data_IF_275479749706
#
_entry.id   IF_275479749706
#
_cell.length_a   1.000
_cell.length_b   1.000
_cell.length_c   1.000
_cell.angle_alpha   90.00
_cell.angle_beta   90.00
_cell.angle_gamma   90.00
#
_symmetry.space_group_name_H-M   'P 1'
#
loop_
_entity.id
_entity.type
_entity.pdbx_description
1 polymer ?
#
# COMPACT_ATOMS: atom_id res chain seq x y z
N UNK A 1 2.86 20.17 14.97
CA UNK A 1 4.12 19.80 16.36
C UNK A 1 5.27 19.79 15.25
N UNK A 2 6.61 19.80 15.64
CA UNK A 2 7.99 19.74 15.26
C UNK A 2 9.03 18.65 16.71
N UNK A 3 8.17 17.56 16.65
CA UNK A 3 9.19 16.63 17.47
C UNK A 3 9.60 15.45 16.70
N UNK A 4 10.45 14.70 17.76
CA UNK A 4 10.54 12.91 17.25
C UNK A 4 9.33 12.21 17.67
N UNK A 5 9.40 11.50 16.73
CA UNK A 5 8.09 10.23 17.48
C UNK A 5 8.85 8.98 17.12
N UNK A 6 9.03 8.15 18.21
CA UNK A 6 9.53 6.84 18.49
C UNK A 6 9.27 5.66 18.55
N UNK A 7 9.62 4.71 18.50
CA UNK A 7 8.33 3.08 19.14
C UNK A 7 8.22 3.25 20.77
N UNK A 8 9.01 4.11 21.29
CA UNK A 8 8.28 4.28 22.73
C UNK A 8 7.01 5.27 22.66
N UNK A 9 6.85 6.03 22.01
CA UNK A 9 5.46 6.54 21.88
C UNK A 9 4.49 6.21 21.07
N UNK A 10 4.62 4.99 20.05
CA UNK A 10 3.87 3.83 19.86
C UNK A 10 3.39 2.98 20.37
N UNK A 11 4.15 2.39 20.88
CA UNK A 11 4.44 0.76 21.50
C UNK A 11 2.90 1.04 22.90
N UNK A 12 2.94 1.64 23.61
CA UNK A 12 1.86 1.46 24.87
C UNK A 12 0.52 2.00 24.18
N UNK A 13 0.76 3.01 23.12
CA UNK A 13 -0.52 3.05 22.10
C UNK A 13 -1.05 1.87 21.69
N UNK A 14 -0.20 1.47 20.48
CA UNK A 14 -0.46 0.32 20.41
C UNK A 14 -1.38 -1.04 20.92
N UNK A 15 -0.19 -1.40 21.79
CA UNK A 15 -0.88 -2.15 22.98
C UNK A 15 -2.25 -2.05 23.89
N UNK A 16 -2.29 -1.04 23.90
CA UNK A 16 -3.85 -0.60 24.80
C UNK A 16 -4.94 -0.59 23.30
N UNK A 17 -4.78 -1.08 22.27
CA UNK A 17 -5.57 -0.98 20.93
C UNK A 17 -5.18 -2.43 20.83
N UNK A 18 -4.81 -3.06 21.21
CA UNK A 18 -4.82 -4.39 20.72
C UNK A 18 -4.35 -5.03 19.55
N UNK A 19 -3.03 -3.91 19.28
CA UNK A 19 -2.49 -3.91 17.88
C UNK A 19 -1.16 -4.59 18.25
N UNK A 20 -0.86 -5.74 17.65
CA UNK A 20 0.45 -6.37 18.38
C UNK A 20 1.54 -6.27 17.41
N UNK A 21 0.86 -5.68 15.77
CA UNK A 21 1.75 -5.64 14.74
C UNK A 21 1.68 -4.62 13.90
N UNK A 22 2.86 -3.71 13.59
CA UNK A 22 2.31 -2.60 12.04
C UNK A 22 3.37 -2.91 11.49
N UNK A 23 3.17 -2.22 10.23
CA UNK A 23 4.07 -1.72 8.76
C UNK A 23 4.66 -0.01 9.02
N UNK A 24 5.59 -0.49 9.48
CA UNK A 24 6.30 1.05 9.08
C UNK A 24 6.41 1.48 8.10
N UNK A 25 6.14 2.66 7.53
CA UNK A 25 6.21 3.33 6.42
C UNK A 25 6.75 4.44 5.90
N UNK A 26 7.49 4.58 4.99
CA UNK A 26 8.31 6.09 4.69
C UNK A 26 7.49 7.26 5.10
N UNK A 27 8.39 8.15 5.55
CA UNK A 27 8.12 9.24 6.05
C UNK A 27 8.38 10.51 5.10
N UNK A 28 9.66 10.22 4.60
CA UNK A 28 10.05 11.68 3.73
C UNK A 28 10.83 10.88 2.71
N UNK A 29 10.77 11.53 1.21
CA UNK A 29 11.42 11.24 0.07
C UNK A 29 13.43 11.69 0.27
N UNK A 30 13.67 11.03 1.22
CA UNK A 30 15.28 10.80 1.04
C UNK A 30 16.17 9.99 1.12
N UNK A 31 17.31 9.47 0.69
CA UNK A 31 18.00 8.30 0.68
C UNK A 31 18.52 7.64 1.76
N UNK A 32 18.28 8.69 2.76
CA UNK A 32 18.81 7.98 4.52
C UNK A 32 17.89 7.39 4.79
N UNK A 33 16.45 7.27 4.47
CA UNK A 33 15.56 6.83 5.17
C UNK A 33 15.07 5.04 4.78
N UNK A 34 15.17 4.67 3.57
CA UNK A 34 15.01 3.34 3.43
C UNK A 34 15.82 2.45 4.02
N UNK A 35 17.34 2.67 4.54
CA UNK A 35 18.25 1.76 4.99
C UNK A 35 17.99 1.79 6.33
N UNK A 36 17.49 3.02 6.94
CA UNK A 36 17.02 3.18 8.83
C UNK A 36 15.84 2.47 9.15
N UNK A 37 14.87 2.40 8.53
CA UNK A 37 13.40 1.85 8.69
C UNK A 37 13.47 0.12 8.92
N UNK A 38 14.38 -0.26 7.68
CA UNK A 38 14.37 -2.28 8.46
C UNK A 38 15.38 -2.49 9.51
N UNK A 39 16.51 -1.17 9.32
CA UNK A 39 17.31 -1.39 10.71
C UNK A 39 16.47 -1.41 11.79
N UNK A 40 15.47 -0.78 12.08
CA UNK A 40 14.96 -0.55 13.32
C UNK A 40 13.68 -1.55 13.54
N UNK A 41 12.97 -2.07 12.45
CA UNK A 41 12.29 -3.28 12.18
C UNK A 41 12.68 -5.01 12.77
N UNK A 42 14.17 -4.68 12.74
CA UNK A 42 15.07 -5.66 13.18
C UNK A 42 15.45 -5.93 14.41
N UNK A 43 15.19 -4.58 15.22
CA UNK A 43 15.37 -3.89 16.26
C UNK A 43 14.00 -4.51 17.48
N UNK A 44 12.96 -4.70 16.90
CA UNK A 44 11.86 -4.14 17.62
C UNK A 44 10.51 -4.90 17.32
N UNK A 45 9.92 -5.58 17.64
CA UNK A 45 9.27 -7.24 17.23
C UNK A 45 7.59 -6.44 16.90
N UNK A 46 7.05 -5.04 17.95
CA UNK A 46 6.14 -4.30 16.94
C UNK A 46 6.00 -4.34 15.39
N UNK A 47 7.38 -3.97 14.39
CA UNK A 47 7.42 -3.92 13.27
C UNK A 47 7.08 -5.21 12.86
N UNK A 48 6.18 -5.40 11.75
CA UNK A 48 6.81 -7.01 10.94
C UNK A 48 6.73 -6.67 9.91
N UNK A 49 7.05 -5.84 9.31
CA UNK A 49 7.20 -5.18 8.06
C UNK A 49 7.48 -3.54 7.54
N UNK A 50 8.47 -3.01 6.78
CA UNK A 50 8.88 -1.81 6.29
C UNK A 50 8.40 -1.59 4.72
N UNK A 51 7.42 -0.39 4.65
CA UNK A 51 7.05 0.53 3.05
C UNK A 51 8.11 1.55 3.11
N UNK A 52 10.00 1.11 2.38
CA UNK A 52 10.62 2.07 2.11
C UNK A 52 10.16 3.04 1.14
N UNK A 53 11.06 4.14 1.01
CA UNK A 53 11.28 4.77 -0.46
C UNK A 53 12.35 4.36 -1.05
N UNK A 54 11.79 4.67 -2.55
CA UNK A 54 13.02 4.73 -3.58
C UNK A 54 12.34 5.89 -4.72
N UNK A 55 13.20 6.43 -5.42
CA UNK A 55 12.66 7.62 -6.45
C UNK A 55 11.85 6.18 -7.89
N UNK A 56 11.23 6.28 -8.05
CA UNK A 56 10.75 5.35 -8.98
C UNK A 56 11.06 5.72 -10.68
N UNK A 57 11.55 6.80 -10.91
CA UNK A 57 11.89 7.66 -12.07
C UNK A 57 13.51 6.71 -12.57
N UNK A 58 14.33 6.49 -11.15
CA UNK A 58 15.48 5.91 -11.51
C UNK A 58 16.30 4.96 -12.32
N UNK A 59 17.36 4.51 -13.49
CA UNK A 59 17.47 3.58 -14.06
C UNK A 59 18.12 2.52 -13.22
N UNK A 60 18.51 2.95 -12.24
CA UNK A 60 19.44 1.79 -11.36
C UNK A 60 18.53 1.13 -10.06
N UNK A 61 17.07 1.02 -10.29
CA UNK A 61 16.36 1.10 -9.31
C UNK A 61 16.47 -0.49 -8.83
N UNK A 62 16.62 -1.57 -9.78
CA UNK A 62 16.46 -2.72 -9.20
C UNK A 62 17.59 -3.09 -8.21
N UNK A 63 19.07 -2.55 -8.60
CA UNK A 63 20.57 -2.25 -8.07
C UNK A 63 20.25 -1.70 -6.47
N UNK A 64 19.16 -0.72 -6.68
CA UNK A 64 19.30 -0.71 -5.20
C UNK A 64 17.94 -1.19 -4.47
N UNK A 65 17.11 -1.93 -4.97
CA UNK A 65 16.51 -2.70 -4.52
C UNK A 65 17.14 -3.64 -4.27
N UNK A 66 18.27 -4.40 -4.57
CA UNK A 66 18.90 -5.50 -4.01
C UNK A 66 20.30 -4.99 -2.99
N UNK A 67 20.82 -3.55 -3.17
CA UNK A 67 21.20 -3.10 -1.91
C UNK A 67 20.99 -3.45 -0.87
N UNK A 68 19.46 -2.48 -0.99
CA UNK A 68 18.47 -2.27 0.43
C UNK A 68 18.30 -3.60 0.94
N UNK A 69 18.03 -4.28 0.47
CA UNK A 69 17.74 -6.37 0.70
C UNK A 69 18.99 -6.62 1.88
N UNK A 70 20.37 -6.39 1.20
CA UNK A 70 21.07 -7.01 1.89
C UNK A 70 21.72 -6.25 3.02
N UNK A 71 21.74 -5.01 3.22
CA UNK A 71 21.03 -4.47 4.46
C UNK A 71 21.07 -4.97 5.41
N UNK A 72 21.17 -4.81 6.98
CA UNK A 72 20.85 -5.22 8.70
C UNK A 72 19.19 -4.95 8.41
N UNK A 73 18.64 -5.51 8.63
CA UNK A 73 17.31 -5.89 8.20
C UNK A 73 16.03 -5.68 7.13
N UNK A 74 17.16 -6.25 5.93
CA UNK A 74 16.40 -5.66 4.51
C UNK A 74 15.65 -6.62 4.28
N UNK A 75 15.44 -7.92 4.97
CA UNK A 75 13.98 -8.69 5.24
C UNK A 75 13.02 -8.34 5.64
N UNK A 76 12.90 -6.92 6.21
CA UNK A 76 11.96 -6.28 6.67
C UNK A 76 11.27 -5.44 5.54
N UNK A 77 12.38 -5.30 4.63
CA UNK A 77 11.19 -4.12 3.07
C UNK A 77 10.38 -5.17 2.24
N UNK A 78 8.91 -4.63 2.90
CA UNK A 78 8.19 -5.40 1.96
C UNK A 78 7.35 -4.30 0.69
N UNK A 79 7.61 -3.32 0.63
CA UNK A 79 7.44 -2.69 -0.40
C UNK A 79 8.10 -0.94 -0.63
N UNK A 80 7.72 -0.46 -1.71
CA UNK A 80 8.01 1.03 -1.83
C UNK A 80 7.16 1.84 -1.64
N UNK A 81 6.73 3.13 -1.17
CA UNK A 81 5.91 4.02 -1.38
C UNK A 81 6.55 5.03 -2.36
N UNK A 82 5.78 5.73 -2.92
CA UNK A 82 5.94 6.74 -3.94
C UNK A 82 4.78 8.18 -3.70
N UNK A 83 5.16 8.95 -3.30
CA UNK A 83 4.10 10.02 -3.12
C UNK A 83 3.47 11.04 -4.16
N UNK A 84 2.77 10.48 -4.93
CA UNK A 84 2.50 10.64 -6.33
C UNK A 84 1.60 12.29 -6.07
N UNK A 85 0.84 12.63 -4.43
CA UNK A 85 0.45 13.30 -4.70
C UNK A 85 1.00 14.98 -4.80
N UNK A 86 2.48 14.51 -4.97
CA UNK A 86 3.30 15.52 -4.95
C UNK A 86 3.92 15.64 -6.92
N UNK A 87 3.47 14.99 -7.10
CA UNK A 87 3.90 14.84 -8.72
C UNK A 87 3.26 15.60 -9.67
N UNK A 88 3.79 16.36 -10.48
CA UNK A 88 3.52 16.61 -11.88
C UNK A 88 1.99 16.07 -12.89
N UNK A 89 1.13 16.39 -12.49
CA UNK A 89 -0.11 15.76 -13.14
C UNK A 89 -0.72 14.70 -12.88
N UNK A 90 -2.00 14.21 -13.82
CA UNK A 90 -2.93 13.33 -13.07
C UNK A 90 -2.45 11.77 -13.60
N UNK A 91 -1.40 11.87 -14.94
CA UNK A 91 -0.66 11.03 -15.82
C UNK A 91 0.67 10.41 -15.26
N UNK A 92 1.20 11.01 -14.21
CA UNK A 92 3.03 10.66 -13.94
C UNK A 92 2.95 9.40 -13.93
N UNK A 93 1.86 8.70 -13.20
CA UNK A 93 2.27 6.92 -13.27
C UNK A 93 2.78 6.26 -14.85
N UNK A 94 1.72 6.69 -16.17
CA UNK A 94 1.59 6.67 -16.84
C UNK A 94 3.25 6.48 -18.02
N UNK A 95 3.82 7.17 -17.19
CA UNK A 95 5.19 7.70 -17.89
C UNK A 95 6.41 6.66 -18.03
N UNK A 96 7.01 6.25 -19.17
CA UNK A 96 7.96 5.01 -19.58
C UNK A 96 8.47 4.69 -17.99
N UNK A 97 9.70 5.71 -17.70
CA UNK A 97 10.44 5.54 -16.49
C UNK A 97 9.95 5.00 -15.49
N UNK A 98 8.73 5.48 -14.56
CA UNK A 98 8.47 4.80 -13.57
C UNK A 98 7.50 3.83 -13.83
N UNK A 99 7.12 3.27 -14.75
CA UNK A 99 6.53 2.72 -15.31
C UNK A 99 8.10 1.08 -15.33
N UNK A 100 9.24 1.83 -15.62
CA UNK A 100 10.25 0.50 -15.97
C UNK A 100 10.56 0.62 -13.81
N UNK A 101 10.10 1.64 -13.13
CA UNK A 101 10.51 1.42 -11.93
C UNK A 101 9.70 0.58 -11.26
N UNK A 102 8.30 0.88 -11.35
CA UNK A 102 7.61 -0.28 -10.36
C UNK A 102 8.02 -1.38 -11.29
N UNK A 103 8.02 -1.95 -12.71
CA UNK A 103 8.66 -3.49 -12.65
C UNK A 103 9.85 -3.71 -12.22
N UNK A 104 10.30 -2.81 -12.07
CA UNK A 104 11.73 -2.94 -10.56
C UNK A 104 11.43 -3.84 -9.37
N UNK A 105 10.25 -3.19 -8.76
CA UNK A 105 9.38 -3.40 -7.61
C UNK A 105 9.43 -4.72 -7.45
N UNK A 106 8.37 -4.45 -8.88
CA UNK A 106 7.51 -5.87 -8.85
C UNK A 106 8.46 -6.94 -9.25
N UNK A 107 9.62 -6.90 -9.87
CA UNK A 107 10.67 -7.71 -9.70
C UNK A 107 11.66 -8.29 -8.60
N UNK A 108 11.29 -7.37 -7.93
CA UNK A 108 12.52 -7.74 -6.60
C UNK A 108 11.40 -8.63 -5.70
N UNK A 109 9.62 -8.25 -5.79
CA UNK A 109 8.58 -8.96 -5.23
C UNK A 109 8.49 -8.25 -3.88
N UNK A 110 8.14 -6.58 -4.57
CA UNK A 110 7.48 -5.77 -3.14
C UNK A 110 6.70 -5.21 -3.75
N UNK A 111 5.56 -4.69 -2.89
CA UNK A 111 4.51 -4.17 -3.08
C UNK A 111 4.88 -2.89 -3.25
N UNK A 112 4.11 -2.22 -3.90
CA UNK A 112 3.80 -0.59 -4.46
C UNK A 112 2.80 0.45 -3.45
N UNK A 113 3.16 0.70 -2.79
CA UNK A 113 1.93 1.91 -2.29
C UNK A 113 2.34 3.14 -2.79
N UNK A 114 1.11 3.53 -3.05
CA UNK A 114 0.91 5.23 -3.67
C UNK A 114 -0.28 5.80 -3.12
N UNK A 115 0.50 7.17 -2.44
CA UNK A 115 -0.02 8.45 -2.35
C UNK A 115 -0.90 8.85 -3.29
N UNK A 116 -1.83 8.89 -4.03
CA UNK A 116 -2.08 9.37 -4.97
C UNK A 116 -3.57 10.53 -4.04
N UNK A 117 -3.71 11.77 -5.37
CA UNK A 117 -4.87 12.59 -4.75
C UNK A 117 -6.25 12.41 -5.55
N UNK A 118 -7.84 12.42 -5.54
CA UNK A 118 -8.63 11.96 -6.35
C UNK A 118 -8.70 12.25 -7.59
N UNK A 119 -8.02 13.30 -8.23
CA UNK A 119 -7.45 13.43 -9.81
C UNK A 119 -6.57 13.05 -10.24
N UNK A 120 -5.56 11.96 -9.51
CA UNK A 120 -4.86 11.36 -10.11
C UNK A 120 -5.12 9.51 -9.63
N UNK A 121 -6.22 8.78 -8.99
CA UNK A 121 -6.72 7.53 -9.19
C UNK A 121 -7.07 7.74 -10.43
N UNK A 122 -7.75 8.26 -11.84
CA UNK A 122 -7.95 7.78 -12.79
C UNK A 122 -6.44 7.08 -13.80
N UNK A 123 -5.27 7.05 -13.63
CA UNK A 123 -4.47 6.53 -13.83
C UNK A 123 -3.82 5.42 -13.38
N UNK A 124 -4.49 5.10 -11.91
CA UNK A 124 -3.99 3.55 -11.24
C UNK A 124 -4.75 2.61 -12.07
N UNK A 125 -5.43 2.33 -12.77
CA UNK A 125 -6.39 1.27 -13.37
C UNK A 125 -4.98 1.25 -14.59
N UNK A 126 -4.77 1.82 -15.36
CA UNK A 126 -3.51 1.76 -16.36
C UNK A 126 -1.98 1.43 -15.81
N UNK A 127 -1.60 1.63 -14.80
CA UNK A 127 -0.72 1.70 -14.21
C UNK A 127 -0.58 0.41 -13.25
N UNK A 128 -1.99 -0.36 -12.79
CA UNK A 128 -1.94 -1.36 -12.22
C UNK A 128 -2.09 -2.88 -13.84
N UNK A 129 -3.17 -2.25 -14.48
CA UNK A 129 -2.77 -3.18 -15.79
C UNK A 129 -1.74 -3.44 -16.56
N UNK A 130 -0.59 -2.54 -16.28
CA UNK A 130 0.36 -2.31 -17.04
C UNK A 130 1.49 -3.39 -16.42
N UNK A 131 1.05 -3.97 -15.37
CA UNK A 131 1.94 -5.10 -14.48
C UNK A 131 1.23 -5.47 -13.25
N UNK A 132 0.56 -6.90 -14.07
CA UNK A 132 -0.46 -7.69 -13.12
C UNK A 132 0.38 -8.14 -12.34
N UNK A 133 1.43 -8.91 -12.24
CA UNK A 133 2.48 -8.95 -11.22
C UNK A 133 2.66 -8.50 -9.52
N UNK A 134 2.66 -7.10 -10.09
CA UNK A 134 2.44 -6.08 -8.97
C UNK A 134 1.37 -5.70 -8.20
N UNK A 135 1.78 -6.06 -7.10
CA UNK A 135 0.46 -5.31 -5.75
C UNK A 135 0.65 -3.98 -6.02
N UNK A 136 -0.34 -3.30 -5.85
CA UNK A 136 -0.90 -2.35 -5.65
C UNK A 136 -1.31 -1.69 -4.54
N UNK A 137 -1.08 -0.24 -3.74
CA UNK A 137 -2.01 -0.09 -2.31
C UNK A 137 -2.04 1.55 -2.41
N UNK A 138 -2.97 1.75 -3.01
CA UNK A 138 -3.75 2.89 -2.91
C UNK A 138 -3.78 3.44 -1.57
N UNK A 139 -3.16 4.50 -1.14
CA UNK A 139 -2.82 4.78 0.47
C UNK A 139 -4.25 5.54 0.07
N UNK A 140 -4.65 5.17 1.76
CA UNK A 140 -6.10 6.23 2.02
C UNK A 140 -7.17 5.87 1.46
N UNK A 141 -7.43 5.17 0.83
CA UNK A 141 -8.36 5.41 -0.58
C UNK A 141 -8.12 5.99 -1.67
N UNK A 142 -6.93 6.64 -2.14
CA UNK A 142 -6.63 8.01 -2.77
C UNK A 142 -7.22 9.05 -2.24
N UNK A 143 -7.56 9.38 -1.03
CA UNK A 143 -8.09 10.55 -0.30
C UNK A 143 -9.22 11.41 -0.76
N UNK A 144 -9.96 10.61 -0.07
CA UNK A 144 -11.56 11.01 0.01
C UNK A 144 -11.81 12.31 0.21
N UNK A 145 -12.80 13.22 -0.24
CA UNK A 145 -13.28 14.39 -0.01
C UNK A 145 -14.05 14.88 1.37
N UNK A 146 -13.65 13.86 2.64
CA UNK A 146 -14.42 13.92 3.12
C UNK A 146 -15.00 14.81 3.92
N UNK A 147 -14.49 15.97 4.04
CA UNK A 147 -14.76 17.35 4.32
C UNK A 147 -15.70 18.16 3.77
N UNK A 148 -15.87 17.84 2.24
CA UNK A 148 -16.87 18.45 1.51
C UNK A 148 -18.11 16.85 1.30
N UNK A 149 -17.94 15.74 1.81
CA UNK A 149 -19.09 15.18 1.43
C UNK A 149 -19.12 14.87 0.31
N UNK A 150 -18.81 15.36 -1.26
CA UNK A 150 -18.85 15.14 -2.34
C UNK A 150 -17.74 13.73 -2.74
N UNK A 151 -18.47 13.26 -2.41
CA UNK A 151 -18.16 11.67 -2.86
C UNK A 151 -17.81 11.15 -4.21
N UNK A 152 -18.48 11.78 -5.29
CA UNK A 152 -18.36 11.75 -6.95
C UNK A 152 -17.60 12.97 -7.08
N UNK A 153 -16.42 12.62 -7.85
CA UNK A 153 -16.02 11.84 -9.05
C UNK A 153 -15.38 10.70 -8.25
N UNK A 154 -15.44 10.85 -6.60
CA UNK A 154 -14.03 10.03 -6.07
C UNK A 154 -14.30 8.40 -6.33
N UNK A 155 -15.73 8.46 -5.78
CA UNK A 155 -15.87 6.75 -5.61
C UNK A 155 -15.85 5.91 -6.82
N UNK A 156 -16.58 6.44 -8.13
CA UNK A 156 -16.33 6.42 -9.23
C UNK A 156 -15.31 6.20 -9.69
N UNK A 157 -14.12 7.22 -9.74
CA UNK A 157 -12.81 6.69 -9.82
C UNK A 157 -12.04 5.78 -8.58
N UNK A 158 -12.62 5.02 -7.55
CA UNK A 158 -11.56 4.13 -7.09
C UNK A 158 -12.69 2.87 -7.53
N UNK A 159 -13.34 2.51 -7.93
CA UNK A 159 -14.20 1.23 -8.61
C UNK A 159 -12.97 0.41 -9.63
N UNK A 160 -12.83 1.43 -10.68
CA UNK A 160 -11.68 0.91 -11.95
C UNK A 160 -10.48 0.30 -11.34
N UNK A 161 -9.78 0.82 -10.66
CA UNK A 161 -8.90 0.37 -9.70
C UNK A 161 -8.95 -0.51 -9.01
N UNK A 162 -10.18 -0.69 -7.87
CA UNK A 162 -10.73 -1.81 -7.12
C UNK A 162 -11.24 -2.64 -8.15
N UNK A 163 -11.80 -2.83 -8.99
CA UNK A 163 -11.65 -4.36 -10.27
C UNK A 163 -10.76 -4.78 -10.16
N UNK A 164 -9.80 -4.31 -10.20
CA UNK A 164 -8.71 -5.13 -10.87
C UNK A 164 -7.92 -6.22 -9.73
N UNK A 165 -7.56 -7.32 -10.02
CA UNK A 165 -7.18 -8.06 -8.58
C UNK A 165 -5.78 -8.37 -8.03
N UNK A 166 -5.17 -7.56 -8.79
CA UNK A 166 -3.99 -6.81 -8.11
C UNK A 166 -3.81 -5.33 -7.41
N UNK A 167 -4.92 -4.80 -7.02
CA UNK A 167 -5.07 -3.28 -6.06
C UNK A 167 -5.75 -3.88 -4.80
N UNK A 168 -5.07 -3.07 -3.76
CA UNK A 168 -5.46 -3.67 -2.47
C UNK A 168 -6.06 -2.19 -1.81
N UNK A 169 -6.92 -1.76 -1.43
CA UNK A 169 -7.31 -0.61 -0.57
C UNK A 169 -6.91 -0.66 0.82
N UNK A 170 -6.51 0.74 0.98
CA UNK A 170 -5.98 0.78 2.50
C UNK A 170 -6.64 1.76 3.15
N UNK A 171 -7.68 1.57 4.12
CA UNK A 171 -8.39 2.42 4.70
C UNK A 171 -7.60 2.81 5.85
N UNK A 172 -7.30 3.93 5.93
CA UNK A 172 -6.25 4.83 6.50
C UNK A 172 -6.27 5.91 6.45
N UNK A 173 -6.18 6.83 7.45
CA UNK A 173 -5.87 8.19 7.40
C UNK A 173 -7.45 9.04 7.80
N UNK A 174 -8.22 8.32 8.27
CA UNK A 174 -9.46 8.84 8.05
C UNK A 174 -10.17 10.41 8.74
N UNK A 175 -8.77 10.64 9.38
CA UNK A 175 -9.03 12.15 10.27
C UNK A 175 -7.73 12.82 9.68
N UNK A 176 -6.91 12.74 8.78
CA UNK A 176 -6.11 13.38 7.83
C UNK A 176 -6.87 14.03 6.73
N UNK A 177 -7.95 13.67 5.93
CA UNK A 177 -8.44 14.55 5.28
C UNK A 177 -10.02 15.18 5.76
N UNK A 178 -9.80 15.52 6.64
CA UNK A 178 -10.79 15.95 7.59
C UNK A 178 -10.24 17.71 7.98
N UNK A 179 -10.61 18.32 8.04
CA UNK A 179 -10.30 19.99 8.29
C UNK A 179 -9.89 20.21 9.96
N UNK A 180 -9.23 20.68 10.50
CA UNK A 180 -8.24 21.15 11.65
C UNK A 180 -9.55 20.94 13.11
N UNK A 181 -11.13 20.93 13.12
CA UNK A 181 -11.68 20.69 13.90
C UNK A 181 -12.14 19.55 14.48
N UNK A 182 -11.12 18.40 14.76
CA UNK A 182 -11.40 17.42 15.52
C UNK A 182 -10.94 17.61 16.93
N UNK A 183 -11.74 18.38 17.57
CA UNK A 183 -11.85 18.38 18.76
C UNK A 183 -12.60 17.15 19.72
N UNK A 184 -14.26 17.45 19.28
CA UNK A 184 -15.04 16.74 19.94
C UNK A 184 -16.38 16.74 19.34
N UNK A 185 -16.03 16.25 18.07
CA UNK A 185 -17.25 16.41 16.50
C UNK A 185 -17.84 15.03 16.80
N UNK A 186 -18.95 14.65 17.38
CA UNK A 186 -19.77 13.43 17.04
C UNK A 186 -20.59 12.64 16.02
N UNK A 187 -20.21 13.73 15.00
CA UNK A 187 -20.36 13.75 13.50
C UNK A 187 -19.02 13.00 12.73
N UNK A 188 -18.09 12.64 13.57
CA UNK A 188 -16.88 11.91 12.90
C UNK A 188 -17.39 10.49 12.10
N UNK A 189 -17.57 9.38 13.05
CA UNK A 189 -18.31 8.39 12.51
C UNK A 189 -19.43 8.50 11.12
N UNK A 190 -20.14 9.74 11.42
CA UNK A 190 -20.78 9.92 9.59
C UNK A 190 -20.16 10.39 8.87
N UNK A 191 -19.31 11.02 9.01
CA UNK A 191 -18.79 11.96 7.81
C UNK A 191 -17.44 10.40 7.16
N UNK A 192 -17.33 9.79 7.58
CA UNK A 192 -15.86 8.96 7.40
C UNK A 192 -17.24 7.37 6.77
N UNK A 193 -18.27 6.59 7.20
CA UNK A 193 -18.64 6.06 7.17
C UNK A 193 -18.72 5.35 5.98
N UNK A 194 -19.30 6.62 5.09
CA UNK A 194 -19.44 6.48 2.96
C UNK A 194 -18.15 6.20 2.50
N UNK A 195 -16.89 6.78 3.15
CA UNK A 195 -15.57 6.18 2.11
C UNK A 195 -15.13 5.16 2.95
N UNK A 196 -15.81 4.84 4.40
CA UNK A 196 -15.05 3.19 4.80
C UNK A 196 -16.08 2.22 3.80
N UNK A 197 -17.47 2.53 3.63
CA UNK A 197 -18.34 1.72 2.77
C UNK A 197 -17.99 1.50 1.25
N UNK A 198 -17.61 2.43 0.85
CA UNK A 198 -16.90 2.56 -0.61
C UNK A 198 -15.68 1.01 -0.99
N UNK A 199 -14.95 0.83 0.39
CA UNK A 199 -13.93 0.39 0.75
C UNK A 199 -14.23 -1.09 0.08
N UNK A 200 -14.81 -1.92 0.68
CA UNK A 200 -15.21 -3.00 0.42
C UNK A 200 -16.62 -3.16 -0.72
N UNK A 201 -16.85 -2.38 -1.29
CA UNK A 201 -17.45 -2.12 -2.29
C UNK A 201 -16.43 -2.12 -4.24
N UNK A 202 -15.67 -1.01 -3.66
CA UNK A 202 -14.58 -1.17 -4.78
C UNK A 202 -13.97 -2.73 -5.00
N UNK A 203 -13.21 -2.91 -3.53
CA UNK A 203 -12.31 -4.04 -3.74
C UNK A 203 -12.85 -5.00 -3.30
N UNK A 204 -13.96 -5.70 -3.11
CA UNK A 204 -14.60 -6.94 -2.17
C UNK A 204 -14.01 -7.03 -1.12
N UNK A 205 -14.78 -7.72 -0.07
CA UNK A 205 -14.45 -7.87 1.29
C UNK A 205 -13.05 -8.15 1.68
N UNK A 206 -12.44 -8.96 0.51
CA UNK A 206 -11.08 -9.83 0.71
C UNK A 206 -9.66 -9.15 0.55
N UNK A 207 -9.60 -7.21 -0.02
CA UNK A 207 -8.50 -6.75 -0.35
C UNK A 207 -8.49 -5.30 0.17
N UNK A 208 -9.53 -4.77 1.39
CA UNK A 208 -9.28 -3.82 2.24
C UNK A 208 -8.11 -4.30 3.24
N UNK A 209 -7.46 -2.94 4.01
CA UNK A 209 -7.03 -3.20 5.05
C UNK A 209 -6.87 -2.59 5.95
N UNK A 210 -6.49 -2.34 7.15
CA UNK A 210 -6.67 -1.34 8.05
C UNK A 210 -5.72 -0.47 7.92
N UNK A 211 -5.14 0.83 8.85
CA UNK A 211 -3.72 1.65 8.87
C UNK A 211 -4.01 3.02 9.62
N UNK A 212 -3.40 3.01 10.78
CA UNK A 212 -3.50 4.69 11.81
C UNK A 212 -3.29 5.70 11.33
N UNK A 213 -2.55 5.42 10.19
CA UNK A 213 -1.60 6.91 9.96
C UNK A 213 -0.92 7.94 11.16
N UNK A 214 -0.86 7.03 11.76
CA UNK A 214 0.10 7.92 13.22
C UNK A 214 1.46 8.14 12.58
N UNK A 215 2.21 9.09 13.22
CA UNK A 215 1.81 10.30 13.63
C UNK A 215 1.24 11.47 12.97
N UNK A 216 0.56 11.33 11.62
CA UNK A 216 1.04 12.40 11.22
C UNK A 216 -0.15 13.63 11.40
N UNK A 217 -1.30 13.08 12.25
CA UNK A 217 -2.13 14.64 12.66
C UNK A 217 -2.21 14.10 14.02
N UNK A 218 -1.58 13.95 14.66
CA UNK A 218 -1.73 13.82 16.30
C UNK A 218 -2.22 15.43 16.92
N UNK A 219 -2.05 16.36 16.68
CA UNK A 219 -2.97 17.53 17.26
C UNK A 219 -4.82 17.55 16.45
N UNK A 220 -5.18 16.58 15.47
CA UNK A 220 -6.05 15.96 15.25
C UNK A 220 -6.66 15.10 15.78
N UNK A 221 -6.18 13.92 16.09
CA UNK A 221 -6.68 13.30 17.10
C UNK A 221 -5.59 11.86 17.50
N UNK A 222 -5.76 11.85 18.66
CA UNK A 222 -4.78 10.42 19.01
C UNK A 222 -4.81 8.97 18.86
N UNK A 223 -3.43 8.55 19.34
CA UNK A 223 -4.21 7.17 18.45
C UNK A 223 -4.95 6.31 18.92
N UNK A 224 -5.56 6.18 20.31
CA UNK A 224 -6.71 5.63 20.67
C UNK A 224 -8.11 6.22 20.22
N UNK A 225 -8.28 7.51 19.98
CA UNK A 225 -9.14 8.19 19.32
C UNK A 225 -9.23 7.48 17.84
N UNK A 226 -8.47 7.57 16.77
CA UNK A 226 -8.00 6.53 15.84
C UNK A 226 -8.71 5.31 15.60
N UNK A 227 -8.06 4.68 16.59
CA UNK A 227 -8.47 2.97 16.60
C UNK A 227 -10.06 2.75 17.31
N UNK A 228 -10.48 3.63 18.75
CA UNK A 228 -12.07 3.66 18.80
C UNK A 228 -13.15 3.99 17.49
N UNK A 229 -12.51 4.75 16.67
CA UNK A 229 -13.41 5.02 15.47
C UNK A 229 -13.32 3.75 14.58
N UNK A 230 -11.77 3.83 14.46
CA UNK A 230 -11.89 2.46 13.31
C UNK A 230 -12.53 1.16 13.74
N UNK A 231 -12.75 0.69 15.41
CA UNK A 231 -13.73 -0.09 16.02
C UNK A 231 -15.16 -0.25 15.71
N UNK A 232 -15.33 1.16 15.87
CA UNK A 232 -16.64 1.49 15.44
C UNK A 232 -17.24 1.52 14.08
N UNK A 233 -16.56 1.94 13.27
CA UNK A 233 -16.88 1.79 11.45
C UNK A 233 -16.73 0.36 11.37
N UNK A 234 -16.23 -0.48 11.95
CA UNK A 234 -15.81 -1.92 11.72
C UNK A 234 -16.83 -2.74 12.72
N UNK A 235 -17.79 -2.20 13.26
CA UNK A 235 -18.57 -2.83 14.41
C UNK A 235 -19.57 -3.81 13.59
N UNK A 236 -19.95 -3.38 12.95
CA UNK A 236 -21.07 -4.13 11.64
C UNK A 236 -20.32 -4.92 10.84
N UNK A 237 -19.15 -5.21 10.92
CA UNK A 237 -18.47 -6.38 9.58
C UNK A 237 -18.55 -7.81 11.02
N UNK A 238 -18.69 -8.89 10.19
CA UNK A 238 -18.82 -10.11 10.49
C UNK A 238 -17.20 -10.18 11.15
N UNK A 239 -17.31 -11.55 11.84
CA UNK A 239 -15.83 -11.35 12.52
C UNK A 239 -14.56 -11.89 11.81
N UNK A 240 -15.16 -12.83 10.66
CA UNK A 240 -13.91 -13.20 9.53
C UNK A 240 -13.75 -11.69 8.63
N UNK A 241 -14.48 -11.02 8.62
CA UNK A 241 -14.29 -9.31 7.63
C UNK A 241 -13.59 -8.91 8.47
N UNK A 242 -13.41 -8.70 9.91
CA UNK A 242 -12.48 -8.45 10.82
C UNK A 242 -11.16 -8.36 10.62
N UNK A 243 -11.55 -9.80 10.57
CA UNK A 243 -9.99 -10.51 10.08
C UNK A 243 -9.19 -10.41 9.77
N UNK A 244 -9.83 -10.49 8.27
CA UNK A 244 -9.36 -9.95 7.22
C UNK A 244 -8.88 -8.52 6.85
N UNK A 245 -9.61 -7.27 7.25
CA UNK A 245 -9.27 -5.91 7.28
C UNK A 245 -8.01 -5.50 8.18
N UNK A 246 -8.33 -6.28 9.86
CA UNK A 246 -7.16 -5.88 10.40
C UNK A 246 -6.05 -6.46 10.65
N UNK A 247 -5.54 -8.02 9.94
CA UNK A 247 -5.16 -8.79 9.97
C UNK A 247 -4.85 -9.21 8.60
N UNK A 248 -5.26 -10.73 8.37
CA UNK A 248 -4.90 -11.31 7.33
C UNK A 248 -4.36 -10.50 5.51
N UNK A 249 -5.24 -9.62 5.53
CA UNK A 249 -5.15 -8.98 4.21
C UNK A 249 -3.82 -8.00 4.38
N UNK A 250 -3.71 -7.29 4.94
CA UNK A 250 -1.83 -7.24 4.89
C UNK A 250 -0.85 -7.84 5.67
N UNK A 251 -1.39 -8.99 6.08
CA UNK A 251 -0.18 -10.50 6.38
C UNK A 251 0.06 -10.67 4.90
N UNK A 252 -1.09 -11.70 4.40
CA UNK A 252 -0.85 -11.71 3.03
C UNK A 252 -0.26 -10.62 1.88
N UNK A 253 -0.66 -9.58 2.03
CA UNK A 253 -0.33 -8.83 1.01
C UNK A 253 1.60 -8.19 1.29
N UNK A 254 1.97 -8.15 2.33
CA UNK A 254 3.18 -8.02 2.70
C UNK A 254 4.31 -8.98 3.00
N UNK A 255 3.71 -10.09 2.68
CA UNK A 255 4.65 -10.93 3.18
C UNK A 255 4.86 -11.44 4.55
N UNK A 256 4.06 -11.02 5.57
CA UNK A 256 4.53 -10.78 6.96
C UNK A 256 4.19 -11.95 7.66
N UNK A 257 5.62 -12.36 8.06
CA UNK A 257 5.57 -13.67 8.67
C UNK A 257 4.86 -13.64 9.99
N UNK A 258 4.05 -14.36 10.28
CA UNK A 258 3.76 -14.52 11.78
C UNK A 258 4.94 -14.91 12.34
N UNK A 259 5.40 -14.66 14.03
CA UNK A 259 6.39 -15.12 14.96
C UNK A 259 6.38 -16.36 14.26
N UNK A 260 7.68 -16.80 14.18
CA UNK A 260 7.84 -18.24 14.87
C UNK A 260 7.31 -18.48 16.34
N UNK A 261 6.26 -19.14 16.43
CA UNK A 261 6.15 -20.16 17.75
C UNK A 261 7.19 -20.67 18.43
N UNK A 262 7.30 -19.23 19.73
CA UNK A 262 8.63 -19.92 20.33
C UNK A 262 7.73 -20.79 20.99
N UNK A 263 8.28 -22.33 20.73
CA UNK A 263 7.86 -23.70 21.14
C UNK A 263 7.66 -23.47 22.61
N UNK A 264 6.36 -23.41 22.71
CA UNK A 264 6.77 -24.18 24.29
C UNK A 264 6.55 -25.35 24.85
N UNK A 265 8.34 -25.45 24.63
CA UNK A 265 8.67 -26.81 25.37
C UNK A 265 7.85 -27.33 26.23
N UNK A 266 7.00 -28.41 26.40
CA UNK A 266 6.31 -29.16 27.40
C UNK A 266 7.00 -29.60 28.73
N UNK A 267 6.65 -28.46 29.57
CA UNK A 267 7.22 -28.50 30.95
C UNK A 267 7.81 -29.92 31.58
N UNK A 268 9.26 -30.27 31.63
CA UNK A 268 9.82 -31.13 31.52
C UNK A 268 9.39 -32.09 33.20
N UNK A 269 8.65 -33.35 32.68
CA UNK A 269 7.93 -34.64 34.00
C UNK A 269 9.10 -34.27 34.71
N UNK A 270 8.66 -33.60 36.11
CA UNK A 270 9.26 -33.85 37.33
C UNK A 270 10.22 -35.22 37.45
N UNK A 271 11.50 -35.39 37.68
CA UNK A 271 12.19 -36.33 37.98
C UNK A 271 11.83 -37.58 38.95
N UNK A 272 10.77 -38.27 39.19
CA UNK A 272 11.09 -39.11 40.69
C UNK A 272 12.42 -39.79 40.43
N UNK A 273 13.27 -40.10 41.71
CA UNK A 273 14.31 -40.60 41.50
C UNK A 273 14.06 -42.03 41.92
N UNK A 274 14.29 -42.84 41.15
CA UNK A 274 14.28 -44.14 41.49
C UNK A 274 15.60 -45.49 40.48
N UNK A 275 16.28 -45.79 41.27
CA UNK A 275 16.92 -47.42 40.29
C UNK A 275 17.14 -47.42 38.77
N UNK A 276 18.82 -47.45 39.10
CA UNK A 276 19.27 -48.30 37.93
C UNK A 276 19.25 -50.09 38.84
N UNK A 277 19.60 -50.75 37.86
CA UNK A 277 20.44 -50.90 36.38
C UNK A 277 20.20 -51.87 35.51
N UNK A 278 20.71 -51.71 34.38
CA UNK A 278 21.32 -52.67 33.02
C UNK A 278 20.48 -53.54 32.71
N UNK A 279 20.08 -53.44 31.20
CA UNK A 279 20.96 -54.24 30.47
C UNK A 279 20.67 -54.46 28.33
N UNK A 280 22.07 -54.40 28.05
CA UNK A 280 22.01 -54.85 26.81
C UNK A 280 21.88 -54.51 25.66
N UNK A 281 21.82 -53.78 24.45
CA UNK A 281 22.11 -53.57 23.39
C UNK A 281 20.61 -55.05 22.60
N UNK A 282 20.33 -54.39 21.29
CA UNK A 282 20.47 -54.72 20.17
C UNK A 282 19.75 -53.44 19.31
N UNK A 283 20.47 -53.36 17.48
CA UNK A 283 20.27 -52.53 16.29
C UNK A 283 19.42 -53.82 15.89
N UNK A 284 18.78 -53.19 15.15
CA UNK A 284 18.30 -53.56 13.48
C UNK A 284 17.08 -53.10 12.60
N UNK A 285 17.37 -52.14 11.52
CA UNK A 285 17.02 -52.49 10.16
C UNK A 285 15.65 -52.68 9.80
N UNK A 286 14.97 -51.55 9.15
CA UNK A 286 13.65 -51.60 8.41
C UNK A 286 13.99 -52.94 7.51
N UNK A 287 13.21 -53.12 6.34
CA UNK A 287 12.58 -51.82 5.48
C UNK A 287 11.15 -51.80 5.10
N UNK A 288 10.80 -50.90 4.40
CA UNK A 288 9.51 -50.53 3.29
C UNK A 288 9.30 -51.62 2.65
N UNK A 289 7.80 -51.74 1.67
CA UNK A 289 7.90 -51.68 0.09
C UNK A 289 6.98 -50.49 -0.07
N UNK A 290 6.98 -50.21 -1.24
CA UNK A 290 5.98 -49.25 -1.99
C UNK A 290 4.57 -49.95 -2.89
N UNK A 291 3.90 -48.47 -3.14
CA UNK A 291 2.72 -48.44 -3.74
C UNK A 291 2.62 -49.68 -5.21
N UNK A 292 1.40 -49.61 -5.78
CA UNK A 292 1.69 -49.22 -7.63
C UNK A 292 0.25 -48.14 -7.70
N UNK A 293 0.32 -47.43 -8.88
CA UNK A 293 -0.75 -46.96 -8.84
C UNK A 293 -1.38 -47.42 -10.36
N UNK A 294 -2.39 -46.46 -10.41
CA UNK A 294 -3.38 -47.32 -11.70
C UNK A 294 -4.27 -45.93 -12.13
N UNK A 295 -4.01 -45.69 -13.64
CA UNK A 295 -5.33 -44.94 -14.00
C UNK A 295 -6.55 -45.59 -14.60
N UNK A 296 -7.13 -44.96 -14.81
CA UNK A 296 -8.15 -44.95 -16.01
C UNK A 296 -9.36 -44.10 -16.85
N UNK A 297 -9.31 -43.41 -17.88
CA UNK A 297 -9.99 -42.69 -18.29
C UNK A 297 -11.37 -42.81 -18.75
N UNK A 298 -12.77 -42.38 -18.85
CA UNK A 298 -13.90 -42.74 -19.61
C UNK A 298 -14.94 -41.51 -19.89
N UNK A 299 -14.97 -41.46 -21.06
CA UNK A 299 -15.88 -40.22 -21.45
C UNK A 299 -17.28 -41.05 -21.92
N UNK A 300 -18.49 -40.29 -22.23
CA UNK A 300 -19.94 -40.87 -22.42
C UNK A 300 -20.87 -39.77 -22.33
N UNK A 301 -21.67 -39.44 -23.62
CA UNK A 301 -22.43 -38.21 -24.14
C UNK A 301 -23.54 -38.98 -23.93
N UNK A 302 -24.93 -37.66 -23.94
CA UNK A 302 -26.25 -37.57 -24.59
C UNK A 302 -27.28 -37.99 -23.86
N UNK A 303 -28.50 -36.83 -23.98
CA UNK A 303 -29.99 -37.49 -23.90
C UNK A 303 -31.13 -36.18 -23.56
N UNK A 304 -31.66 -36.14 -24.66
CA UNK A 304 -32.96 -35.42 -24.87
C UNK A 304 -34.29 -35.47 -24.01
N UNK A 305 -34.69 -34.21 -23.83
CA UNK A 305 -36.37 -34.23 -23.62
C UNK A 305 -36.90 -33.45 -22.94
N UNK A 306 -37.06 -32.27 -23.16
CA UNK A 306 -38.77 -32.22 -23.65
C UNK A 306 -39.83 -32.37 -22.74
N UNK A 307 -40.99 -31.62 -22.23
CA UNK A 307 -41.64 -30.52 -22.42
C UNK A 307 -42.56 -30.05 -20.91
N UNK A 308 -43.14 -29.05 -21.50
CA UNK A 308 -43.45 -28.30 -22.32
C UNK A 308 -44.97 -27.47 -21.65
N UNK A 309 -45.22 -26.32 -22.12
CA UNK A 309 -46.24 -25.37 -22.52
C UNK A 309 -47.23 -25.06 -20.87
N UNK A 310 -47.85 -24.14 -21.08
CA UNK A 310 -48.34 -22.90 -21.77
C UNK A 310 -48.70 -21.75 -21.06
N UNK A 311 -49.03 -20.54 -21.37
CA UNK A 311 -50.21 -20.03 -22.26
C UNK A 311 -50.35 -18.23 -22.79
N UNK A 312 -50.15 -17.57 -23.74
CA UNK A 312 -50.85 -16.55 -24.56
C UNK A 312 -50.96 -15.07 -23.47
N UNK A 313 -51.41 -14.51 -23.52
CA UNK A 313 -51.28 -13.76 -24.86
C UNK A 313 -51.24 -12.06 -25.40
N UNK A 314 -50.59 -10.95 -26.08
CA UNK A 314 -51.54 -10.99 -27.19
C UNK A 314 -51.49 -9.07 -26.79
N UNK A 315 -51.52 -7.77 -28.27
CA UNK A 315 -51.22 -8.29 -29.38
C UNK A 315 -49.99 -7.21 -29.94
N UNK A 316 -49.63 -7.07 -30.62
CA UNK A 316 -49.68 -6.56 -32.12
C UNK A 316 -49.43 -5.44 -32.22
N UNK A 317 -48.77 -4.67 -33.49
CA UNK A 317 -48.13 -5.02 -35.02
C UNK A 317 -47.24 -4.23 -35.52
N UNK A 318 -46.29 -3.73 -36.46
CA UNK A 318 -46.03 -4.89 -36.85
C UNK A 318 -44.87 -4.65 -38.04
N UNK A 319 -44.53 -5.52 -39.11
CA UNK A 319 -43.79 -5.20 -40.38
C UNK A 319 -43.21 -3.83 -40.88
N UNK A 320 -41.85 -4.24 -41.82
CA UNK A 320 -41.13 -5.71 -42.20
C UNK A 320 -39.85 -4.97 -42.81
N UNK A 321 -39.20 -6.23 -43.26
CA UNK A 321 -38.13 -6.71 -44.37
C UNK A 321 -37.36 -5.24 -45.32
N UNK A 322 -36.66 -5.32 -45.74
CA UNK A 322 -35.62 -6.60 -46.07
C UNK A 322 -34.48 -6.32 -46.63
N UNK A 323 -33.74 -7.80 -46.99
CA UNK A 323 -31.86 -7.48 -47.01
C UNK A 323 -31.40 -6.96 -48.49
N UNK A 324 -29.69 -6.88 -47.78
CA UNK A 324 -28.84 -7.09 -48.81
C UNK A 324 -28.05 -6.60 -49.50
N UNK A 325 -26.53 -6.20 -49.15
CA UNK A 325 -25.21 -6.23 -50.20
C UNK A 325 -25.16 -4.87 -51.07
N UNK A 326 -24.06 -4.16 -50.72
CA UNK A 326 -23.06 -4.10 -51.83
C UNK A 326 -22.31 -2.74 -51.44
N UNK A 327 -20.88 -3.17 -51.71
CA UNK A 327 -19.52 -2.65 -52.25
C UNK A 327 -19.38 -1.07 -52.32
N UNK A 328 -17.70 -0.60 -51.58
CA UNK A 328 -17.34 0.10 -52.49
C UNK A 328 -17.04 0.49 -53.39
N UNK A 329 -16.74 2.03 -53.75
CA UNK A 329 -15.26 1.92 -54.26
C UNK A 329 -14.49 3.65 -53.80
N UNK A 330 -13.15 4.04 -53.80
CA UNK A 330 -12.34 4.60 -53.93
C UNK A 330 -12.60 5.95 -53.48
N UNK A 331 -11.56 6.71 -53.63
CA UNK A 331 -11.10 8.28 -53.68
C UNK A 331 -10.27 8.91 -53.13
N UNK A 332 -9.07 9.58 -53.68
CA UNK A 332 -8.18 9.65 -52.59
C UNK A 332 -7.07 10.95 -53.64
N UNK A 333 -6.06 11.51 -53.15
CA UNK A 333 -5.94 12.79 -51.93
C UNK A 333 -5.49 14.20 -53.27
N UNK A 334 -4.84 14.87 -52.11
CA UNK A 334 -3.19 14.45 -52.01
C UNK A 334 -2.26 15.34 -51.19
N UNK A 335 -0.98 15.45 -51.11
CA UNK A 335 -0.11 16.16 -50.65
C UNK A 335 0.24 16.94 -49.51
N UNK A 336 0.81 16.87 -48.08
CA UNK A 336 2.39 17.20 -48.34
C UNK A 336 2.81 18.32 -48.43
N UNK A 337 3.38 19.22 -47.53
CA UNK A 337 4.87 19.42 -47.07
C UNK A 337 4.98 19.63 -45.62
N UNK A 338 6.36 19.57 -45.18
CA UNK A 338 7.32 19.71 -43.85
C UNK A 338 7.13 21.21 -43.71
N UNK A 339 7.34 21.56 -42.56
CA UNK A 339 8.78 22.65 -41.58
C UNK A 339 8.70 21.89 -40.36
N UNK A 340 10.35 22.11 -39.76
CA UNK A 340 10.33 21.65 -38.54
C UNK A 340 11.18 23.36 -38.50
N UNK A 341 10.64 23.62 -36.84
CA UNK A 341 11.45 24.50 -36.26
C UNK A 341 11.56 24.30 -34.53
N UNK A 342 13.26 24.26 -34.50
CA UNK A 342 14.01 24.16 -33.29
C UNK A 342 13.95 25.98 -32.77
N UNK A 343 12.96 25.87 -31.21
CA UNK A 343 13.95 27.06 -30.51
C UNK A 343 14.75 26.67 -29.69
N UNK A 344 16.03 27.52 -29.24
CA UNK A 344 16.82 27.53 -28.73
C UNK A 344 17.59 28.60 -27.89
N UNK A 345 17.32 28.81 -26.21
CA UNK A 345 17.92 30.22 -25.88
C UNK A 345 17.17 29.91 -24.40
N UNK A 346 18.00 30.47 -23.14
CA UNK A 346 19.19 30.52 -23.10
C UNK A 346 19.16 30.60 -21.17
N UNK A 347 20.65 29.49 -21.35
CA UNK A 347 20.83 29.29 -19.79
C UNK A 347 21.50 30.80 -19.53
N UNK A 348 21.39 31.65 -18.41
CA UNK A 348 21.94 32.76 -17.56
C UNK A 348 22.51 32.13 -15.94
N UNK A 349 23.90 31.95 -16.14
CA UNK A 349 24.93 31.67 -14.79
C UNK A 349 25.79 33.04 -14.50
N UNK A 350 25.61 33.63 -13.62
CA UNK A 350 26.43 34.72 -13.29
C UNK A 350 27.73 34.02 -12.30
N UNK A 351 28.51 35.19 -12.68
CA UNK A 351 29.92 34.24 -12.03
C UNK A 351 30.73 35.89 -12.23
N UNK A 352 31.49 36.10 -10.99
CA UNK A 352 32.85 37.19 -11.26
C UNK A 352 33.10 36.83 -9.71
N UNK A 353 34.46 36.55 -9.63
CA UNK A 353 35.56 36.91 -9.00
C UNK A 353 35.68 38.41 -8.81
N UNK A 354 36.08 39.07 -7.23
CA UNK A 354 37.08 38.01 -6.52
C UNK A 354 38.20 39.33 -5.05
N UNK A 355 38.78 38.84 -4.60
CA UNK A 355 40.18 39.53 -3.95
C UNK A 355 39.48 40.28 -2.48
N UNK A 356 39.76 39.78 -1.46
CA UNK A 356 41.00 39.13 -0.90
C UNK A 356 41.67 40.91 -0.36
N UNK A 357 42.56 40.43 1.37
CA UNK A 357 43.60 41.01 2.16
C UNK A 357 42.61 42.41 2.62
N UNK A 358 42.83 42.02 4.44
CA UNK A 358 43.57 42.00 5.44
C UNK A 358 44.27 42.92 6.26
N UNK A 359 45.13 42.08 7.24
CA UNK A 359 45.28 43.14 8.46
C UNK A 359 44.26 43.09 9.82
N UNK A 360 43.70 42.58 10.62
CA UNK A 360 45.21 42.36 11.92
C UNK A 360 44.56 43.58 13.57
N UNK A 361 45.03 43.12 14.54
CA UNK A 361 44.33 43.90 15.02
C UNK A 361 43.07 43.69 16.11
N UNK A 362 43.06 43.34 17.03
CA UNK A 362 43.44 42.81 18.30
C UNK A 362 43.30 43.75 19.48
N UNK A 363 42.79 43.75 20.89
CA UNK A 363 42.16 44.14 22.11
C UNK A 363 41.18 45.08 21.68
N UNK A 364 40.21 45.01 22.57
CA UNK A 364 40.71 44.49 24.23
C UNK A 364 39.41 44.57 25.18
N UNK A 365 39.38 43.84 26.06
CA UNK A 365 38.93 43.84 27.39
C UNK A 365 38.01 44.95 27.82
N UNK A 366 36.73 44.18 28.46
CA UNK A 366 35.74 44.94 29.67
C UNK A 366 34.88 46.36 29.19
N UNK A 367 34.10 46.53 29.83
CA UNK A 367 33.68 45.98 31.51
C UNK A 367 32.17 46.69 31.81
N UNK A 368 31.15 46.02 32.69
CA UNK A 368 29.84 46.35 33.22
C UNK A 368 28.75 46.71 32.18
N UNK A 369 27.82 47.16 32.74
CA UNK A 369 27.13 46.30 33.81
C UNK A 369 25.42 46.81 34.15
N UNK A 370 24.45 46.17 34.51
CA UNK A 370 23.12 46.56 34.39
C UNK A 370 21.95 45.80 34.18
N UNK A 371 20.92 44.95 34.65
CA UNK A 371 19.68 44.42 34.71
C UNK A 371 19.19 45.54 35.96
N UNK A 372 17.98 45.28 35.92
CA UNK A 372 16.96 44.83 35.49
C UNK A 372 16.16 45.73 34.19
N UNK A 373 15.05 45.43 34.13
CA UNK A 373 13.75 44.93 34.64
C UNK A 373 11.95 44.98 33.34
N UNK A 374 11.30 44.47 33.76
CA UNK A 374 9.90 44.07 33.19
C UNK A 374 9.18 45.59 33.58
N UNK A 375 7.92 45.97 32.80
CA UNK A 375 6.61 44.89 32.87
C UNK A 375 7.11 44.21 31.44
#
# INVERSE_FOLDING_TARGET
MRRNFTLADIAPEARAAGVDRTVLVQTVTVPEEPPELPALAAAHELIAGVVGWSDLTRPDLADELARLRELPGGRYLKGVRHQVQGEPGPEWLLRPDVRRGRAAVAGAGLVCDLVVLPHQLPACPAAARSLPGLTFVPDHLGKPPVTSGALEPWAGHLEAPGALPNTVGKVSGPVTETDRAWGAAARAPALLRPSWEAAPDAFGPGRPMSGSDWPVRTPAATYAQVSRLTGALARDLGPEDRHRLFEATATRVYGLRAPASTGSEPPAPAGSAAGSPARTSAASTRPSPAAPARSCSGSGTGGRGRTGAARRAGTGSGAAASACRGRSPAGAPPARRTTARRTRATARRTTSASRAAGGTGRTGAASAAGRPACP
#
